data_IF_433132161448
#
_entry.id   IF_433132161448
#
_cell.length_a   1.000
_cell.length_b   1.000
_cell.length_c   1.000
_cell.angle_alpha   90.00
_cell.angle_beta   90.00
_cell.angle_gamma   90.00
#
_symmetry.space_group_name_H-M   'P 1'
#
loop_
_entity.id
_entity.type
_entity.pdbx_description
1 polymer ?
#
# COMPACT_ATOMS: atom_id res chain seq x y z
N UNK A 1 28.27 3.83 -53.49
CA UNK A 1 28.59 5.38 -54.02
C UNK A 1 27.24 5.32 -54.51
N UNK A 2 26.38 6.20 -53.49
CA UNK A 2 26.59 7.69 -53.49
C UNK A 2 25.03 7.67 -54.28
N UNK A 3 24.15 8.21 -53.45
CA UNK A 3 23.66 9.34 -52.57
C UNK A 3 23.03 10.56 -52.92
N UNK A 4 22.25 10.85 -52.17
CA UNK A 4 20.82 12.14 -52.53
C UNK A 4 19.67 11.76 -52.43
N UNK A 5 19.17 11.69 -51.44
CA UNK A 5 18.51 13.08 -50.49
C UNK A 5 18.04 14.26 -51.58
N UNK A 6 16.92 14.56 -51.21
CA UNK A 6 16.06 14.78 -50.25
C UNK A 6 14.67 15.03 -50.80
N UNK A 7 13.48 16.13 -50.22
CA UNK A 7 12.38 16.85 -49.79
C UNK A 7 11.38 16.72 -49.60
N UNK A 8 10.86 17.29 -48.77
CA UNK A 8 9.36 17.41 -47.86
C UNK A 8 8.20 18.09 -48.49
N UNK A 9 6.83 18.01 -48.00
CA UNK A 9 6.04 18.66 -48.14
C UNK A 9 4.69 17.78 -47.49
N UNK A 10 4.34 17.70 -46.07
CA UNK A 10 3.82 19.05 -45.16
C UNK A 10 2.48 19.30 -45.83
N UNK A 11 1.47 18.57 -44.99
CA UNK A 11 0.00 19.58 -45.39
C UNK A 11 -0.46 18.55 -43.96
N UNK A 12 -1.33 19.75 -43.83
CA UNK A 12 -2.07 19.69 -42.72
C UNK A 12 -3.33 18.78 -42.45
N UNK A 13 -3.70 18.15 -41.34
CA UNK A 13 -4.96 18.53 -40.52
C UNK A 13 -6.20 18.36 -40.70
N UNK A 14 -7.23 16.91 -40.66
CA UNK A 14 -7.93 17.35 -40.47
C UNK A 14 -8.55 16.46 -39.29
N UNK A 15 -8.82 17.57 -37.84
CA UNK A 15 -9.35 16.26 -36.64
C UNK A 15 -10.58 16.48 -36.89
N UNK A 16 -11.34 15.56 -36.95
CA UNK A 16 -12.98 15.44 -36.39
C UNK A 16 -13.46 16.42 -34.56
N UNK A 17 -13.79 17.79 -34.68
CA UNK A 17 -14.14 18.10 -33.78
C UNK A 17 -15.15 17.88 -33.22
N UNK A 18 -15.15 17.81 -31.31
CA UNK A 18 -16.00 17.11 -30.84
C UNK A 18 -16.39 18.22 -29.89
N UNK A 19 -17.03 19.33 -30.09
CA UNK A 19 -17.43 20.22 -29.59
C UNK A 19 -18.27 19.21 -28.48
N UNK A 20 -18.39 19.98 -26.89
CA UNK A 20 -19.30 19.82 -26.01
C UNK A 20 -20.12 20.56 -26.22
N UNK A 21 -21.58 19.89 -25.78
CA UNK A 21 -22.71 20.54 -25.41
C UNK A 21 -22.76 19.90 -24.25
N UNK A 22 -23.06 20.16 -22.87
CA UNK A 22 -23.70 20.06 -21.75
C UNK A 22 -25.72 19.75 -21.77
N UNK A 23 -25.95 18.50 -21.95
CA UNK A 23 -27.52 18.05 -21.00
C UNK A 23 -27.29 17.51 -19.97
N UNK A 24 -27.53 18.36 -18.87
CA UNK A 24 -27.88 17.85 -17.70
C UNK A 24 -29.40 17.77 -17.95
N UNK A 25 -29.47 16.29 -17.87
CA UNK A 25 -30.81 16.10 -17.69
C UNK A 25 -31.67 15.03 -16.19
N UNK A 26 -32.13 15.73 -15.51
CA UNK A 26 -32.72 15.08 -14.28
C UNK A 26 -33.18 14.05 -14.27
N UNK A 27 -32.89 13.09 -13.44
CA UNK A 27 -33.12 11.95 -13.07
C UNK A 27 -34.09 12.05 -11.28
N UNK A 28 -35.15 12.25 -11.83
CA UNK A 28 -36.16 12.69 -10.64
C UNK A 28 -35.95 11.59 -9.63
N UNK A 29 -35.51 12.31 -8.45
CA UNK A 29 -36.05 11.79 -6.85
C UNK A 29 -37.41 11.03 -6.46
N UNK A 30 -37.52 9.87 -6.53
CA UNK A 30 -39.07 9.30 -5.92
C UNK A 30 -39.25 10.27 -4.72
N UNK A 31 -40.22 10.70 -4.03
CA UNK A 31 -40.36 11.20 -3.08
C UNK A 31 -40.62 10.20 -1.69
N UNK A 32 -40.63 10.99 -0.66
CA UNK A 32 -40.92 10.75 0.76
C UNK A 32 -42.14 10.45 1.25
N UNK A 33 -42.65 9.79 2.25
CA UNK A 33 -44.14 10.04 3.57
C UNK A 33 -44.67 9.25 2.75
N UNK A 34 -45.88 8.04 2.88
CA UNK A 34 -46.62 7.56 3.56
C UNK A 34 -46.78 6.87 5.10
N UNK A 35 -47.14 7.54 5.97
CA UNK A 35 -47.29 6.22 7.16
C UNK A 35 -48.60 5.74 7.47
N UNK A 36 -48.40 4.68 7.96
CA UNK A 36 -49.54 4.11 8.94
C UNK A 36 -49.45 3.00 9.70
N UNK A 37 -50.11 2.17 10.54
CA UNK A 37 -49.38 2.18 12.29
C UNK A 37 -49.59 0.76 12.50
N UNK A 38 -49.13 0.26 13.83
CA UNK A 38 -49.26 -1.01 14.25
C UNK A 38 -50.59 -1.15 15.56
N UNK A 39 -51.27 -2.71 15.23
CA UNK A 39 -52.58 -3.17 15.36
C UNK A 39 -52.23 -3.61 17.14
N UNK A 40 -52.43 -3.13 18.63
CA UNK A 40 -53.77 -4.17 19.33
C UNK A 40 -51.93 -5.00 20.33
N UNK A 41 -52.01 -3.87 21.43
CA UNK A 41 -52.45 -5.33 22.52
C UNK A 41 -53.94 -5.35 23.13
N UNK A 42 -54.24 -6.48 23.62
CA UNK A 42 -55.43 -6.45 24.17
C UNK A 42 -55.39 -7.32 25.89
N UNK A 43 -55.63 -6.57 26.77
CA UNK A 43 -55.97 -7.06 28.27
C UNK A 43 -56.58 -8.20 28.48
N UNK A 44 -56.04 -8.96 29.70
CA UNK A 44 -56.45 -9.15 30.31
C UNK A 44 -55.99 -9.34 31.37
N UNK A 45 -56.73 -8.53 32.63
CA UNK A 45 -57.77 -9.04 33.74
C UNK A 45 -57.25 -8.92 35.36
N UNK A 46 -57.23 -8.51 36.64
CA UNK A 46 -56.70 -8.49 37.31
C UNK A 46 -57.78 -9.78 38.39
N UNK A 47 -56.75 -10.10 39.30
CA UNK A 47 -57.59 -10.91 40.67
C UNK A 47 -56.16 -10.74 41.78
N UNK A 48 -57.30 -10.03 42.46
CA UNK A 48 -56.86 -9.62 44.07
C UNK A 48 -56.93 -10.75 45.06
N UNK A 49 -56.00 -11.52 46.20
CA UNK A 49 -56.34 -11.72 47.55
C UNK A 49 -55.21 -12.05 48.30
N UNK A 50 -55.08 -11.55 49.60
CA UNK A 50 -54.70 -11.27 50.70
C UNK A 50 -54.03 -12.43 51.76
N UNK A 51 -53.03 -12.06 52.23
CA UNK A 51 -52.76 -12.83 53.66
C UNK A 51 -52.01 -14.61 53.71
N UNK A 52 -50.89 -14.44 54.11
CA UNK A 52 -50.44 -14.50 55.59
C UNK A 52 -49.18 -14.95 55.89
N UNK A 53 -48.03 -14.62 56.65
CA UNK A 53 -46.98 -14.94 57.01
C UNK A 53 -46.66 -16.33 58.07
N UNK A 54 -45.92 -17.07 57.31
CA UNK A 54 -45.42 -18.25 57.80
C UNK A 54 -43.79 -18.38 57.76
N UNK A 55 -43.27 -18.14 58.68
CA UNK A 55 -41.91 -18.74 58.66
C UNK A 55 -40.45 -18.81 57.76
N UNK A 56 -39.51 -17.70 58.28
CA UNK A 56 -37.86 -18.22 58.26
C UNK A 56 -37.58 -19.24 58.92
N UNK A 57 -37.36 -20.45 58.10
CA UNK A 57 -35.78 -21.54 58.09
C UNK A 57 -35.55 -21.73 57.20
N UNK A 58 -34.01 -22.50 56.32
CA UNK A 58 -33.21 -23.09 55.69
C UNK A 58 -34.02 -23.25 54.08
N UNK A 59 -33.23 -22.30 53.51
CA UNK A 59 -32.71 -22.43 51.67
C UNK A 59 -32.00 -22.05 51.46
N UNK A 60 -30.79 -22.57 52.24
CA UNK A 60 -29.54 -22.48 51.64
C UNK A 60 -29.37 -23.06 50.68
N UNK A 61 -29.13 -22.97 49.33
CA UNK A 61 -28.91 -24.54 48.04
C UNK A 61 -30.70 -24.81 47.75
N UNK A 62 -31.31 -23.96 47.40
CA UNK A 62 -32.81 -24.79 46.42
C UNK A 62 -32.41 -23.91 45.02
N UNK A 63 -31.30 -23.80 44.21
CA UNK A 63 -31.61 -23.53 42.79
C UNK A 63 -32.70 -23.84 41.89
N UNK A 64 -33.76 -23.28 41.66
CA UNK A 64 -34.76 -23.89 41.05
C UNK A 64 -34.59 -24.45 39.83
N UNK A 65 -35.16 -26.19 40.05
CA UNK A 65 -34.74 -26.69 38.61
C UNK A 65 -34.54 -25.77 37.33
N UNK A 66 -35.66 -24.65 36.82
CA UNK A 66 -35.74 -23.99 35.95
C UNK A 66 -34.07 -23.09 35.62
N UNK A 67 -33.59 -22.44 36.88
CA UNK A 67 -32.14 -21.72 36.77
C UNK A 67 -31.16 -23.19 36.59
N UNK A 68 -31.07 -23.81 36.87
CA UNK A 68 -30.50 -24.99 36.86
C UNK A 68 -30.30 -25.92 35.15
N UNK A 69 -31.40 -25.64 34.63
CA UNK A 69 -31.70 -25.88 33.30
C UNK A 69 -31.57 -24.92 32.06
N UNK A 70 -31.55 -23.73 32.62
CA UNK A 70 -31.36 -22.46 32.35
C UNK A 70 -29.58 -22.44 31.43
N UNK A 71 -28.89 -22.26 32.87
CA UNK A 71 -27.58 -22.23 33.38
C UNK A 71 -27.09 -23.53 32.14
N UNK A 72 -27.51 -24.90 31.89
CA UNK A 72 -27.00 -26.13 31.43
C UNK A 72 -27.40 -25.70 29.67
N UNK A 73 -28.55 -25.01 29.39
CA UNK A 73 -28.54 -24.31 28.00
C UNK A 73 -27.76 -23.50 27.61
N UNK A 74 -27.41 -22.35 28.44
CA UNK A 74 -26.76 -21.21 28.09
C UNK A 74 -25.16 -22.26 27.74
N UNK A 75 -24.87 -23.14 28.81
CA UNK A 75 -23.47 -23.34 28.76
C UNK A 75 -23.66 -24.04 27.40
N UNK A 76 -24.83 -25.18 27.33
CA UNK A 76 -24.48 -26.56 25.76
C UNK A 76 -24.41 -25.33 24.90
N UNK A 77 -25.23 -24.04 24.78
CA UNK A 77 -25.10 -23.10 23.47
C UNK A 77 -23.78 -22.43 23.57
N UNK A 78 -23.05 -22.37 24.28
CA UNK A 78 -21.69 -21.91 24.44
C UNK A 78 -20.96 -22.70 24.02
N UNK A 79 -20.80 -23.81 24.06
CA UNK A 79 -20.61 -25.20 23.53
C UNK A 79 -20.52 -25.36 22.49
N UNK A 80 -21.61 -25.23 21.77
CA UNK A 80 -21.89 -25.68 20.32
C UNK A 80 -21.05 -24.12 19.12
N UNK A 81 -21.25 -22.81 20.03
CA UNK A 81 -20.87 -21.42 19.63
C UNK A 81 -19.43 -21.79 19.68
N UNK A 82 -18.55 -22.04 20.25
CA UNK A 82 -17.30 -22.53 20.50
C UNK A 82 -16.59 -23.22 19.27
N UNK A 83 -17.26 -24.76 19.06
CA UNK A 83 -16.85 -25.55 18.33
C UNK A 83 -17.04 -25.21 16.93
N UNK A 84 -18.37 -24.70 16.56
CA UNK A 84 -18.41 -24.12 15.37
C UNK A 84 -17.12 -23.16 14.78
N UNK A 85 -17.01 -22.31 15.46
CA UNK A 85 -16.05 -21.74 15.20
C UNK A 85 -14.11 -22.08 15.15
N UNK A 86 -13.97 -22.86 15.50
CA UNK A 86 -12.81 -23.70 15.61
C UNK A 86 -12.64 -24.70 14.73
N UNK A 87 -13.88 -25.65 14.01
CA UNK A 87 -13.75 -26.53 12.89
C UNK A 87 -14.07 -25.77 11.59
N UNK A 88 -14.32 -24.25 11.53
CA UNK A 88 -14.56 -23.39 10.35
C UNK A 88 -13.28 -23.38 10.04
N UNK A 89 -12.51 -22.60 11.29
CA UNK A 89 -11.10 -22.17 10.79
C UNK A 89 -10.35 -23.50 10.40
N UNK A 90 -10.42 -24.78 10.75
CA UNK A 90 -9.74 -26.07 10.22
C UNK A 90 -9.87 -26.21 9.00
N UNK A 91 -11.25 -26.52 8.77
CA UNK A 91 -11.75 -26.66 7.35
C UNK A 91 -10.89 -25.71 6.35
N UNK A 92 -10.61 -23.98 6.64
CA UNK A 92 -10.07 -23.45 5.84
C UNK A 92 -8.42 -24.16 5.68
N UNK A 93 -7.92 -24.06 6.85
CA UNK A 93 -6.65 -24.42 6.56
C UNK A 93 -6.14 -25.84 5.62
N UNK A 94 -7.41 -26.89 6.02
CA UNK A 94 -7.44 -28.17 5.05
C UNK A 94 -7.35 -27.80 3.70
N UNK A 95 -8.27 -26.77 3.61
CA UNK A 95 -8.58 -26.16 1.78
C UNK A 95 -7.07 -25.85 1.37
N UNK A 96 -6.50 -24.71 2.35
CA UNK A 96 -4.78 -23.98 2.26
C UNK A 96 -4.24 -25.04 1.56
N UNK A 97 -3.71 -26.31 2.50
CA UNK A 97 -2.67 -27.11 2.58
C UNK A 97 -3.35 -28.44 1.30
N UNK A 98 -4.25 -28.52 0.52
CA UNK A 98 -4.84 -29.21 -0.41
C UNK A 98 -3.93 -28.38 -1.35
N UNK A 99 -4.45 -26.59 -1.82
CA UNK A 99 -4.15 -26.36 -3.09
C UNK A 99 -2.61 -26.28 -3.24
N UNK A 100 -2.07 -26.01 -1.96
CA UNK A 100 -0.45 -25.85 -1.75
C UNK A 100 0.17 -26.99 -2.41
N UNK A 101 -0.55 -28.14 -2.06
CA UNK A 101 -0.04 -29.48 -2.14
C UNK A 101 -0.21 -30.05 -4.09
N UNK A 102 -1.80 -29.15 -3.90
CA UNK A 102 -1.64 -29.61 -5.69
C UNK A 102 -0.84 -28.90 -6.64
N UNK A 103 -0.82 -27.33 -5.86
CA UNK A 103 0.32 -26.34 -6.84
C UNK A 103 1.71 -26.88 -7.01
N UNK A 104 1.87 -27.50 -5.55
CA UNK A 104 3.63 -28.27 -5.87
C UNK A 104 3.65 -29.51 -6.73
N UNK A 105 2.38 -30.41 -6.71
CA UNK A 105 2.33 -31.47 -8.03
C UNK A 105 2.11 -31.50 -8.91
N UNK A 106 1.38 -30.18 -9.01
CA UNK A 106 1.68 -29.83 -10.81
C UNK A 106 3.24 -29.04 -10.86
N UNK A 107 3.84 -28.25 -10.07
CA UNK A 107 4.72 -27.73 -10.78
C UNK A 107 6.07 -29.01 -11.27
N UNK A 108 6.14 -30.56 -10.11
CA UNK A 108 6.93 -31.79 -9.95
C UNK A 108 6.23 -32.19 -11.53
N UNK A 109 5.26 -32.54 -11.64
CA UNK A 109 4.94 -32.85 -12.97
C UNK A 109 4.77 -31.97 -14.07
N UNK A 110 5.30 -31.07 -14.26
CA UNK A 110 5.23 -30.28 -15.34
C UNK A 110 6.56 -30.08 -15.42
N UNK A 111 7.84 -30.32 -14.56
CA UNK A 111 8.99 -30.58 -14.39
C UNK A 111 9.76 -31.54 -14.94
N UNK A 112 8.50 -32.85 -15.16
CA UNK A 112 9.02 -34.11 -15.23
C UNK A 112 8.67 -33.97 -16.72
N UNK A 113 6.96 -33.86 -17.31
CA UNK A 113 6.97 -33.48 -19.16
C UNK A 113 8.25 -33.17 -19.11
N UNK A 114 8.49 -31.76 -18.97
CA UNK A 114 9.72 -30.81 -19.38
C UNK A 114 11.02 -31.59 -19.62
N UNK A 115 11.59 -32.33 -18.71
CA UNK A 115 12.75 -33.68 -18.76
C UNK A 115 12.52 -34.31 -19.73
N UNK A 116 11.11 -35.22 -20.20
CA UNK A 116 10.53 -35.96 -21.19
C UNK A 116 10.67 -35.38 -22.66
N UNK A 117 10.72 -33.86 -22.77
CA UNK A 117 10.34 -33.04 -23.40
C UNK A 117 8.47 -33.38 -24.54
N UNK A 118 8.16 -33.61 -22.99
CA UNK A 118 6.44 -33.67 -23.27
C UNK A 118 5.94 -32.28 -23.08
N UNK A 119 4.98 -31.82 -23.60
CA UNK A 119 3.71 -30.51 -23.55
C UNK A 119 3.20 -30.55 -22.21
N UNK A 120 4.24 -29.69 -21.04
CA UNK A 120 3.74 -29.22 -19.80
C UNK A 120 2.91 -28.57 -19.42
N UNK A 121 1.32 -29.23 -18.89
CA UNK A 121 -0.03 -28.19 -19.09
C UNK A 121 -0.25 -28.51 -17.40
N UNK A 122 -0.05 -29.03 -16.29
CA UNK A 122 -0.54 -29.22 -14.96
C UNK A 122 -0.51 -27.97 -14.39
N UNK A 123 0.21 -27.07 -14.72
CA UNK A 123 -0.22 -25.72 -13.81
C UNK A 123 -0.70 -24.79 -14.25
N UNK A 124 -1.12 -24.92 -15.97
CA UNK A 124 -2.22 -24.03 -16.50
C UNK A 124 -3.54 -24.53 -16.07
N UNK A 125 -3.79 -26.08 -15.96
CA UNK A 125 -5.25 -26.75 -15.68
C UNK A 125 -5.61 -25.87 -14.46
N UNK A 126 -4.46 -26.02 -13.32
CA UNK A 126 -5.33 -25.27 -11.84
C UNK A 126 -5.02 -23.69 -11.93
N UNK A 127 -3.98 -23.23 -12.25
CA UNK A 127 -3.89 -21.66 -12.37
C UNK A 127 -5.32 -20.83 -12.16
N UNK A 128 -6.03 -21.32 -13.09
CA UNK A 128 -7.51 -20.33 -12.52
C UNK A 128 -7.96 -20.42 -11.11
N UNK A 129 -8.09 -21.72 -10.69
CA UNK A 129 -8.90 -22.49 -9.60
C UNK A 129 -7.66 -21.72 -8.35
N UNK A 130 -6.66 -21.65 -8.78
CA UNK A 130 -5.44 -21.17 -7.36
C UNK A 130 -5.41 -19.42 -7.37
N UNK A 131 -5.54 -19.04 -8.50
CA UNK A 131 -6.10 -17.27 -8.74
C UNK A 131 -7.04 -17.21 -7.99
N UNK A 132 -8.29 -17.70 -8.18
CA UNK A 132 -9.32 -17.86 -7.30
C UNK A 132 -9.26 -17.02 -6.09
N UNK A 133 -8.26 -18.27 -5.15
CA UNK A 133 -8.10 -18.19 -3.56
C UNK A 133 -7.22 -17.76 -3.32
N UNK A 134 -6.34 -17.53 -4.00
CA UNK A 134 -5.22 -16.37 -3.79
C UNK A 134 -5.63 -14.89 -3.65
N UNK A 135 -6.68 -14.31 -4.48
CA UNK A 135 -7.30 -13.48 -4.50
C UNK A 135 -7.70 -12.76 -3.60
N UNK A 136 -8.12 -14.21 -2.50
CA UNK A 136 -9.57 -14.15 -1.05
C UNK A 136 -8.25 -13.17 0.03
N UNK A 137 -8.94 -12.20 0.47
CA UNK A 137 -8.06 -11.10 1.38
C UNK A 137 -8.16 -11.85 2.91
N UNK A 138 -8.87 -12.68 3.10
CA UNK A 138 -9.01 -13.20 4.59
C UNK A 138 -8.41 -14.08 4.85
N UNK A 139 -8.12 -14.94 3.39
CA UNK A 139 -7.04 -16.32 3.43
C UNK A 139 -5.75 -16.28 3.46
N UNK A 140 -5.71 -14.69 2.52
CA UNK A 140 -3.90 -14.64 2.52
C UNK A 140 -3.39 -14.40 3.67
N UNK A 141 -2.98 -14.42 4.92
CA UNK A 141 -2.18 -14.86 6.30
C UNK A 141 -1.92 -16.29 5.73
N UNK A 142 -3.30 -16.84 6.02
CA UNK A 142 -3.32 -18.64 6.48
C UNK A 142 -2.36 -18.66 5.05
N UNK A 143 -2.24 -18.61 3.77
CA UNK A 143 -1.50 -19.09 2.87
C UNK A 143 -0.02 -18.53 2.96
N UNK A 144 0.04 -17.35 3.31
CA UNK A 144 1.48 -17.10 4.37
C UNK A 144 2.35 -17.95 5.12
N UNK A 145 0.84 -18.15 6.14
CA UNK A 145 1.69 -19.23 7.26
C UNK A 145 1.67 -20.09 6.70
N UNK A 146 1.33 -20.71 6.14
CA UNK A 146 1.29 -22.06 5.21
C UNK A 146 2.67 -22.06 3.88
N UNK A 147 3.09 -20.92 3.97
CA UNK A 147 4.24 -21.15 3.30
C UNK A 147 3.94 -21.17 1.70
N UNK A 148 3.11 -20.45 1.23
CA UNK A 148 2.37 -20.40 -0.15
C UNK A 148 3.74 -19.89 -1.23
N UNK A 149 4.57 -18.98 -0.33
CA UNK A 149 5.84 -18.37 -1.07
C UNK A 149 6.64 -19.48 -1.80
N UNK A 150 6.93 -20.26 -1.01
CA UNK A 150 8.11 -21.13 -1.41
C UNK A 150 7.54 -21.80 -2.71
N UNK A 151 5.86 -22.22 -2.93
CA UNK A 151 5.37 -23.10 -4.42
C UNK A 151 5.42 -22.17 -5.25
N UNK A 152 4.95 -20.55 -4.97
CA UNK A 152 4.81 -19.94 -5.83
C UNK A 152 6.28 -19.69 -6.68
N UNK A 153 7.60 -18.90 -5.83
CA UNK A 153 9.01 -19.46 -6.15
C UNK A 153 9.16 -20.80 -7.11
N UNK A 154 8.53 -21.92 -7.05
CA UNK A 154 9.03 -22.74 -7.60
C UNK A 154 8.10 -22.97 -9.09
N UNK A 155 6.91 -22.18 -8.94
CA UNK A 155 6.41 -22.11 -10.05
C UNK A 155 7.02 -20.80 -11.27
N UNK A 156 7.28 -20.06 -10.62
CA UNK A 156 8.15 -18.57 -11.62
C UNK A 156 9.42 -19.42 -11.63
N UNK A 157 10.44 -20.64 -10.82
CA UNK A 157 11.55 -20.92 -10.88
C UNK A 157 12.08 -21.12 -12.56
N UNK A 158 12.82 -21.26 -13.44
CA UNK A 158 12.87 -21.67 -14.87
C UNK A 158 13.15 -23.22 -14.90
N UNK A 159 12.39 -23.75 -15.85
CA UNK A 159 12.35 -25.27 -16.08
C UNK A 159 13.69 -25.48 -16.00
N UNK A 160 13.51 -27.32 -16.20
CA UNK A 160 15.47 -27.80 -16.58
C UNK A 160 15.85 -27.35 -18.04
N UNK A 161 15.03 -26.93 -18.75
CA UNK A 161 15.65 -25.85 -20.06
C UNK A 161 16.13 -25.16 -20.54
N UNK A 162 16.03 -24.19 -18.79
CA UNK A 162 16.02 -22.92 -18.72
C UNK A 162 15.37 -22.27 -19.52
N UNK A 163 13.81 -22.78 -19.81
CA UNK A 163 13.04 -21.58 -20.47
C UNK A 163 12.57 -21.38 -19.16
N UNK A 164 11.74 -19.61 -19.73
CA UNK A 164 10.21 -19.38 -17.97
C UNK A 164 9.36 -20.28 -18.71
N UNK A 165 8.73 -20.09 -17.27
CA UNK A 165 7.64 -20.94 -16.99
C UNK A 165 6.32 -20.23 -18.14
N UNK A 166 5.23 -20.64 -18.44
CA UNK A 166 3.72 -19.79 -19.38
C UNK A 166 3.66 -18.48 -18.82
N UNK A 167 3.91 -17.99 -19.95
CA UNK A 167 3.09 -16.54 -19.80
C UNK A 167 2.14 -15.93 -19.08
N UNK A 168 1.07 -16.57 -18.88
CA UNK A 168 -0.22 -16.82 -18.02
C UNK A 168 -0.14 -16.58 -16.50
N UNK A 169 1.11 -17.67 -15.98
CA UNK A 169 1.76 -17.92 -14.73
C UNK A 169 2.92 -17.16 -14.32
N UNK A 170 3.56 -16.70 -15.19
CA UNK A 170 4.09 -15.21 -14.15
C UNK A 170 3.29 -14.07 -14.27
N UNK A 171 2.84 -14.29 -15.13
CA UNK A 171 1.59 -12.74 -14.91
C UNK A 171 0.87 -12.94 -13.71
N UNK A 172 -0.01 -13.65 -13.45
CA UNK A 172 -0.31 -14.01 -12.48
C UNK A 172 0.14 -14.29 -11.32
N UNK A 173 1.05 -15.13 -10.99
CA UNK A 173 1.43 -15.40 -9.79
C UNK A 173 2.29 -13.51 -9.48
N UNK A 174 2.72 -12.88 -10.07
CA UNK A 174 3.71 -11.40 -10.12
C UNK A 174 2.37 -10.51 -9.66
N UNK A 175 1.12 -10.62 -10.48
CA UNK A 175 -0.04 -9.76 -9.25
C UNK A 175 -0.60 -10.28 -8.04
N UNK A 176 -0.34 -11.52 -7.94
CA UNK A 176 -0.65 -12.08 -6.57
C UNK A 176 0.00 -11.42 -5.40
N UNK A 177 1.56 -11.48 -6.51
CA UNK A 177 2.47 -11.23 -4.92
C UNK A 177 2.24 -9.65 -4.61
N UNK A 178 1.90 -8.94 -5.69
CA UNK A 178 1.88 -7.06 -5.38
C UNK A 178 0.52 -6.92 -4.54
N UNK A 179 -0.31 -8.28 -4.33
CA UNK A 179 -1.61 -7.68 -3.44
C UNK A 179 -1.18 -8.27 -1.93
N UNK A 180 0.14 -9.23 -1.71
CA UNK A 180 -0.19 -10.06 -0.60
C UNK A 180 0.02 -8.54 0.70
N UNK A 181 -0.12 -8.95 1.66
CA UNK A 181 0.14 -7.71 2.73
C UNK A 181 1.77 -7.94 3.17
N UNK A 182 1.90 -7.35 3.81
CA UNK A 182 3.37 -7.06 4.71
C UNK A 182 3.68 -8.53 5.29
N UNK A 183 4.80 -8.92 5.14
CA UNK A 183 5.33 -10.14 5.61
C UNK A 183 6.70 -9.95 5.95
N UNK A 184 7.28 -10.71 6.93
CA UNK A 184 8.49 -10.88 7.46
C UNK A 184 9.71 -11.49 6.74
N UNK A 185 10.90 -11.02 6.90
CA UNK A 185 12.06 -11.15 5.94
C UNK A 185 12.47 -12.47 5.95
N UNK A 186 12.70 -13.13 7.30
CA UNK A 186 12.63 -14.18 7.46
C UNK A 186 11.83 -15.61 6.55
N UNK A 187 10.53 -15.16 5.67
CA UNK A 187 9.54 -15.69 4.96
C UNK A 187 10.36 -15.52 3.46
N UNK A 188 10.89 -14.15 3.46
CA UNK A 188 11.54 -13.64 2.13
C UNK A 188 12.71 -14.46 1.82
N UNK A 189 13.48 -14.76 2.93
CA UNK A 189 14.49 -15.85 2.89
C UNK A 189 14.57 -17.31 2.70
N UNK A 190 13.71 -17.61 3.46
CA UNK A 190 13.27 -19.22 3.52
C UNK A 190 12.84 -19.51 2.53
N UNK A 191 11.56 -18.90 1.93
CA UNK A 191 10.82 -19.36 0.54
C UNK A 191 11.71 -18.90 -0.78
N UNK A 192 13.15 -18.63 -0.87
CA UNK A 192 13.53 -18.09 -2.08
C UNK A 192 13.29 -17.31 -2.93
N UNK A 193 11.35 -16.85 -3.08
CA UNK A 193 10.61 -15.82 -3.68
C UNK A 193 11.69 -15.14 -4.58
N UNK A 194 12.53 -13.95 -3.50
CA UNK A 194 13.20 -13.29 -4.20
C UNK A 194 14.25 -13.41 -4.90
N UNK A 195 14.62 -14.27 -5.06
CA UNK A 195 15.75 -15.30 -6.37
C UNK A 195 15.04 -15.36 -7.61
N UNK A 196 13.88 -16.19 -7.64
CA UNK A 196 12.62 -16.11 -8.65
C UNK A 196 12.73 -15.09 -9.39
N UNK A 197 11.90 -14.20 -8.40
CA UNK A 197 11.78 -12.82 -8.77
C UNK A 197 12.95 -11.59 -9.75
N UNK A 198 14.11 -12.12 -9.26
CA UNK A 198 15.70 -11.34 -9.43
C UNK A 198 15.89 -12.08 -10.66
N UNK A 199 15.52 -13.54 -10.97
CA UNK A 199 15.72 -14.21 -12.50
C UNK A 199 14.66 -13.51 -13.56
N UNK A 200 13.50 -13.51 -13.18
CA UNK A 200 12.41 -12.79 -13.96
C UNK A 200 12.65 -11.34 -14.34
N UNK A 201 13.63 -10.55 -14.10
CA UNK A 201 13.64 -9.27 -13.84
C UNK A 201 14.92 -9.16 -14.17
N UNK A 202 15.75 -10.00 -14.51
CA UNK A 202 17.34 -10.13 -15.64
C UNK A 202 16.94 -10.81 -16.64
N UNK A 203 15.60 -11.89 -16.70
CA UNK A 203 15.65 -12.60 -18.19
C UNK A 203 15.38 -11.51 -19.46
N UNK A 204 15.81 -11.74 -20.43
CA UNK A 204 15.78 -10.88 -21.79
C UNK A 204 14.64 -11.50 -22.31
N UNK A 205 14.21 -12.53 -22.39
CA UNK A 205 12.36 -12.45 -22.84
C UNK A 205 11.74 -12.60 -21.65
N UNK A 206 11.59 -11.87 -20.95
CA UNK A 206 10.55 -11.52 -20.01
C UNK A 206 9.94 -10.37 -20.96
N UNK A 207 8.84 -9.95 -20.21
CA UNK A 207 7.71 -8.90 -20.84
C UNK A 207 8.27 -7.55 -20.46
N UNK A 208 7.72 -5.82 -20.76
CA UNK A 208 8.21 -5.25 -20.04
C UNK A 208 7.46 -5.36 -18.71
N UNK A 209 6.15 -5.20 -18.48
CA UNK A 209 4.99 -5.48 -17.64
C UNK A 209 5.71 -5.97 -16.67
N UNK A 210 6.14 -7.28 -16.77
CA UNK A 210 6.54 -8.21 -15.76
C UNK A 210 7.85 -7.71 -15.20
N UNK A 211 8.96 -7.13 -16.22
CA UNK A 211 10.04 -6.55 -15.17
C UNK A 211 9.82 -5.82 -14.29
N UNK A 212 8.63 -5.26 -15.07
CA UNK A 212 8.45 -3.88 -13.93
C UNK A 212 8.11 -3.70 -12.98
N UNK A 213 6.79 -5.29 -12.45
CA UNK A 213 6.43 -5.61 -11.44
C UNK A 213 7.25 -6.42 -10.72
N UNK A 214 7.92 -6.69 -11.12
CA UNK A 214 9.20 -7.75 -10.13
C UNK A 214 10.19 -7.13 -10.11
N UNK A 215 10.55 -5.56 -10.30
CA UNK A 215 11.70 -4.57 -10.31
C UNK A 215 10.73 -4.21 -9.04
N UNK A 216 9.41 -3.65 -8.81
CA UNK A 216 8.89 -3.33 -8.02
C UNK A 216 8.88 -3.66 -6.73
N UNK A 217 8.62 -5.32 -6.46
CA UNK A 217 8.36 -6.13 -5.63
C UNK A 217 9.74 -6.17 -4.81
N UNK A 218 10.79 -6.54 -5.75
CA UNK A 218 12.32 -6.49 -5.65
C UNK A 218 12.34 -5.49 -4.29
N UNK A 219 12.21 -3.92 -4.90
CA UNK A 219 12.58 -2.83 -4.37
C UNK A 219 12.02 -2.66 -2.94
N UNK A 220 10.17 -3.08 -3.06
CA UNK A 220 9.55 -3.06 -1.93
C UNK A 220 10.18 -3.69 -0.75
N UNK A 221 10.42 -5.08 -1.21
CA UNK A 221 10.63 -5.87 -0.43
C UNK A 221 12.58 -5.95 0.11
N UNK A 222 13.04 -5.64 -0.28
CA UNK A 222 14.51 -5.25 -0.43
C UNK A 222 15.08 -3.76 0.84
N UNK A 223 13.74 -3.27 0.53
CA UNK A 223 13.73 -2.13 1.36
C UNK A 223 14.12 -1.71 2.78
N UNK A 224 13.37 -3.15 3.34
CA UNK A 224 13.63 -2.83 5.08
C UNK A 224 14.99 -3.48 5.61
N UNK A 225 15.69 -4.44 4.26
CA UNK A 225 17.34 -5.26 4.27
C UNK A 225 18.05 -4.35 4.32
N UNK A 226 17.83 -3.45 3.91
CA UNK A 226 18.87 -2.01 3.28
C UNK A 226 18.51 -0.58 4.08
N UNK A 227 17.57 -0.76 5.04
CA UNK A 227 17.32 0.72 5.64
C UNK A 227 17.08 1.77 4.79
N UNK A 228 16.22 1.32 3.62
CA UNK A 228 16.20 2.73 2.37
C UNK A 228 14.76 2.88 2.63
N UNK A 229 14.30 4.04 3.06
CA UNK A 229 13.32 4.68 3.21
C UNK A 229 12.57 6.05 2.12
N UNK A 230 11.47 5.70 1.49
CA UNK A 230 10.66 6.63 1.01
C UNK A 230 9.89 6.89 1.48
N UNK A 231 9.35 6.52 2.64
CA UNK A 231 8.33 7.31 3.08
C UNK A 231 8.93 8.52 3.94
N UNK A 232 9.07 9.43 2.82
CA UNK A 232 9.72 10.49 3.73
C UNK A 232 9.25 11.45 4.79
N UNK A 233 8.26 11.33 5.06
CA UNK A 233 7.12 11.83 5.50
C UNK A 233 7.46 11.28 7.34
N UNK A 234 8.02 9.75 7.27
CA UNK A 234 8.62 9.48 8.88
C UNK A 234 10.37 10.03 9.11
N UNK A 235 10.49 10.66 8.19
CA UNK A 235 12.16 11.34 7.94
C UNK A 235 11.66 12.46 8.53
N UNK A 236 12.69 13.08 10.05
CA UNK A 236 12.66 13.86 10.55
C UNK A 236 13.13 15.00 9.33
N UNK A 237 12.95 16.67 9.80
CA UNK A 237 13.35 17.83 9.20
C UNK A 237 14.90 17.76 8.73
N UNK A 238 15.62 17.68 9.84
CA UNK A 238 17.20 17.20 10.08
C UNK A 238 17.47 15.93 9.31
N UNK A 239 17.02 14.96 9.29
CA UNK A 239 16.97 13.89 8.36
C UNK A 239 16.93 13.81 6.75
N UNK A 240 16.26 14.86 6.37
CA UNK A 240 15.98 14.96 4.95
C UNK A 240 17.02 16.56 4.59
N UNK A 241 17.39 16.75 5.59
CA UNK A 241 19.03 18.33 5.54
C UNK A 241 19.90 17.40 5.61
N UNK A 242 20.32 16.28 5.81
CA UNK A 242 21.73 15.52 6.06
C UNK A 242 21.83 14.91 4.64
N UNK A 243 20.43 14.47 4.23
CA UNK A 243 20.39 13.82 2.83
C UNK A 243 20.51 14.49 1.56
N UNK A 244 19.77 15.86 1.84
CA UNK A 244 20.02 17.11 0.81
C UNK A 244 21.66 17.30 0.30
N UNK A 245 22.30 17.43 1.99
CA UNK A 245 23.60 17.69 1.63
C UNK A 245 24.73 16.41 1.36
N UNK A 246 24.21 15.30 1.59
CA UNK A 246 24.95 13.85 1.24
C UNK A 246 24.73 13.70 -0.41
N UNK A 247 23.84 14.36 -0.88
CA UNK A 247 23.60 14.39 -2.59
C UNK A 247 24.24 15.34 -3.19
N UNK A 248 24.54 16.29 -2.55
CA UNK A 248 25.46 17.46 -3.03
C UNK A 248 26.57 16.49 -4.27
N UNK A 249 26.81 17.14 -4.66
CA UNK A 249 27.62 16.43 -5.83
C UNK A 249 29.28 16.55 -5.15
N UNK A 250 30.08 15.81 -5.50
CA UNK A 250 31.23 15.93 -4.46
C UNK A 250 32.50 16.95 -5.52
N UNK A 251 32.23 17.14 -6.57
CA UNK A 251 33.29 18.03 -6.95
C UNK A 251 32.94 19.98 -6.93
N UNK A 252 31.74 19.66 -5.74
CA UNK A 252 31.12 21.00 -5.27
C UNK A 252 31.79 21.23 -3.72
N UNK A 253 31.94 19.97 -2.59
CA UNK A 253 32.41 19.50 -1.63
C UNK A 253 34.21 20.09 -1.98
N UNK A 254 34.53 19.84 -2.94
CA UNK A 254 35.88 20.48 -3.08
C UNK A 254 36.02 21.70 -3.18
N UNK A 255 35.03 22.38 -3.73
CA UNK A 255 35.24 23.89 -3.74
C UNK A 255 34.48 24.58 -2.42
N UNK A 256 34.02 24.14 -1.70
CA UNK A 256 33.80 24.61 -0.14
C UNK A 256 34.90 24.32 0.59
N UNK A 257 35.38 23.14 0.57
CA UNK A 257 36.76 22.86 1.37
C UNK A 257 37.84 23.70 1.02
N UNK A 258 37.93 23.80 0.10
CA UNK A 258 38.74 25.32 -0.70
C UNK A 258 38.28 26.34 -0.29
N UNK A 259 37.51 26.49 0.30
CA UNK A 259 36.54 27.63 0.25
C UNK A 259 36.70 28.18 1.65
N UNK A 260 37.41 27.33 2.83
CA UNK A 260 38.32 27.26 3.77
C UNK A 260 39.43 27.94 3.95
N UNK A 261 40.17 28.19 2.91
CA UNK A 261 40.84 29.47 2.31
C UNK A 261 40.32 30.28 2.47
N UNK A 262 40.43 31.37 3.91
CA UNK A 262 39.78 32.78 3.48
C UNK A 262 39.48 33.42 2.46
N UNK A 263 40.67 33.54 1.22
CA UNK A 263 40.95 34.12 0.57
C UNK A 263 40.35 34.30 -0.45
N UNK A 264 39.70 33.32 -1.35
CA UNK A 264 38.88 33.55 -2.38
C UNK A 264 37.20 33.80 -2.18
N UNK A 265 36.51 33.44 -1.06
CA UNK A 265 35.30 33.76 -1.45
C UNK A 265 35.24 35.48 -1.00
N UNK A 266 35.71 35.51 0.02
CA UNK A 266 36.19 37.07 0.24
C UNK A 266 36.47 38.13 -0.66
N UNK A 267 36.93 37.69 -1.43
CA UNK A 267 37.38 38.61 -3.13
C UNK A 267 36.14 38.65 -3.62
N UNK A 268 35.34 37.33 -4.31
CA UNK A 268 34.03 37.35 -4.76
C UNK A 268 32.93 38.40 -4.18
N UNK A 269 32.98 37.76 -2.77
CA UNK A 269 32.06 39.16 -2.03
C UNK A 269 31.93 40.62 -2.07
N UNK A 270 33.35 40.81 -1.70
CA UNK A 270 34.36 42.37 -1.87
C UNK A 270 34.29 42.45 -3.30
N UNK A 271 33.92 41.80 -4.24
CA UNK A 271 34.02 42.51 -5.78
C UNK A 271 32.26 42.66 -6.10
N UNK A 272 31.21 42.22 -5.54
CA UNK A 272 30.06 42.39 -5.72
C UNK A 272 29.75 43.42 -4.69
N UNK A 273 29.92 43.95 -3.38
CA UNK A 273 29.62 44.71 -2.84
C UNK A 273 30.22 45.99 -3.45
N UNK A 274 31.47 45.71 -3.80
CA UNK A 274 32.52 47.18 -4.89
C UNK A 274 31.72 47.66 -5.85
N UNK A 275 30.72 46.61 -6.74
CA UNK A 275 29.88 46.81 -7.68
C UNK A 275 28.84 47.45 -7.53
N UNK A 276 28.27 47.17 -6.89
CA UNK A 276 27.10 47.50 -5.99
C UNK A 276 27.31 48.91 -5.31
N UNK A 277 28.62 49.58 -4.50
CA UNK A 277 29.10 50.64 -3.93
C UNK A 277 29.24 51.53 -5.30
N UNK A 278 29.78 51.67 -6.26
CA UNK A 278 30.29 51.77 -7.63
C UNK A 278 31.68 52.60 -7.44
N UNK A 279 32.29 51.85 -6.71
CA UNK A 279 33.68 51.96 -6.25
C UNK A 279 35.19 51.53 -7.33
N UNK A 280 34.37 50.53 -8.26
CA UNK A 280 35.01 49.72 -9.04
C UNK A 280 34.36 50.76 -10.84
N UNK A 281 35.07 51.90 -11.09
CA UNK A 281 34.74 52.12 -12.53
C UNK A 281 34.82 50.80 -13.53
N UNK A 282 33.38 50.59 -13.94
CA UNK A 282 33.64 49.64 -15.10
C UNK A 282 34.55 50.66 -16.32
N UNK A 283 35.30 49.17 -16.87
CA UNK A 283 36.63 49.81 -17.89
C UNK A 283 35.51 49.77 -18.79
N UNK A 284 35.87 50.77 -19.72
CA UNK A 284 35.72 52.16 -20.79
C UNK A 284 35.78 51.64 -22.17
N UNK A 285 35.29 51.73 -23.02
CA UNK A 285 35.88 51.69 -24.58
C UNK A 285 37.34 51.96 -24.75
N UNK A 286 38.19 51.11 -25.01
CA UNK A 286 39.57 51.43 -25.02
C UNK A 286 40.86 51.53 -24.42
N UNK A 287 39.99 50.95 -23.14
CA UNK A 287 41.12 50.60 -21.69
C UNK A 287 41.53 49.41 -21.74
N UNK A 288 42.73 48.99 -21.20
CA UNK A 288 43.13 47.36 -21.34
C UNK A 288 42.29 46.33 -20.51
N UNK A 289 41.90 45.59 -21.32
CA UNK A 289 40.72 44.65 -20.64
C UNK A 289 39.37 44.52 -21.33
N UNK A 290 38.87 45.89 -21.87
CA UNK A 290 37.57 46.23 -22.23
C UNK A 290 37.17 45.35 -23.47
N UNK A 291 35.82 44.59 -22.94
CA UNK A 291 35.91 43.91 -24.51
C UNK A 291 34.31 44.06 -24.31
N UNK A 292 33.88 44.60 -26.10
CA UNK A 292 33.07 44.86 -26.37
C UNK A 292 31.88 44.35 -26.63
N UNK A 293 32.17 43.23 -26.51
CA UNK A 293 30.90 41.90 -26.44
C UNK A 293 30.05 41.62 -24.64
N UNK A 294 29.11 41.99 -24.71
CA UNK A 294 28.76 41.25 -23.61
C UNK A 294 29.28 40.07 -23.12
N UNK A 295 29.83 39.69 -21.61
CA UNK A 295 29.94 38.38 -21.53
C UNK A 295 28.62 37.86 -20.71
N UNK A 296 28.64 36.43 -21.15
CA UNK A 296 27.93 35.45 -20.85
C UNK A 296 28.20 35.16 -19.10
N UNK A 297 26.62 35.62 -18.49
CA UNK A 297 26.91 35.23 -16.85
C UNK A 297 27.04 33.85 -16.96
N UNK A 298 28.11 33.41 -15.69
CA UNK A 298 28.72 32.54 -15.20
C UNK A 298 27.00 31.86 -14.63
N UNK A 299 26.98 30.63 -14.93
CA UNK A 299 25.40 29.70 -14.14
C UNK A 299 26.16 30.09 -13.08
N UNK A 300 25.00 30.56 -12.45
CA UNK A 300 25.05 30.83 -10.58
C UNK A 300 24.85 29.30 -10.06
N UNK A 301 26.40 29.21 -9.71
CA UNK A 301 26.73 28.05 -8.31
C UNK A 301 25.66 28.01 -6.98
N UNK A 302 24.60 28.98 -7.21
CA UNK A 302 23.56 28.82 -5.90
C UNK A 302 23.32 27.43 -5.79
N UNK A 303 23.43 26.71 -4.86
CA UNK A 303 22.24 25.73 -4.76
C UNK A 303 20.98 26.32 -3.46
N UNK A 304 20.11 25.84 -3.90
CA UNK A 304 19.25 26.03 -3.03
C UNK A 304 18.68 24.84 -1.66
N UNK A 305 19.63 25.41 -0.91
CA UNK A 305 20.21 24.50 0.21
C UNK A 305 18.64 24.66 1.39
N UNK A 306 18.45 26.19 1.56
CA UNK A 306 17.12 26.24 2.53
C UNK A 306 16.33 26.03 1.31
N UNK A 307 15.21 24.82 1.79
CA UNK A 307 14.12 24.70 1.70
C UNK A 307 13.15 26.02 2.00
N UNK A 308 12.17 26.58 1.09
CA UNK A 308 11.39 27.89 1.72
C UNK A 308 10.05 26.83 2.55
N UNK A 309 10.27 27.64 3.83
CA UNK A 309 9.19 27.55 4.78
C UNK A 309 7.81 28.02 3.95
N UNK A 310 7.02 26.74 4.16
CA UNK A 310 5.79 26.61 3.90
C UNK A 310 4.73 28.09 4.51
N UNK A 311 4.05 28.72 4.10
CA UNK A 311 3.59 30.07 4.73
C UNK A 311 2.26 29.36 5.07
N UNK A 312 1.76 28.34 5.17
CA UNK A 312 0.69 27.48 5.28
C UNK A 312 0.65 26.77 6.67
N UNK A 313 0.70 26.86 8.04
CA UNK A 313 0.28 25.83 9.41
C UNK A 313 -0.90 25.25 8.92
N UNK A 314 -0.63 23.89 8.29
CA UNK A 314 -1.84 22.96 7.76
C UNK A 314 -0.89 21.97 8.67
N UNK A 315 -1.32 21.83 10.03
CA UNK A 315 -0.70 20.49 10.49
C UNK A 315 -1.06 19.52 10.09
N UNK A 316 -0.29 18.76 8.50
CA UNK A 316 -0.94 17.49 8.32
C UNK A 316 -0.68 16.57 8.98
N UNK A 317 -0.41 16.33 10.10
CA UNK A 317 -0.15 15.46 11.22
C UNK A 317 -0.72 15.08 12.31
N UNK A 318 -2.12 15.63 12.10
CA UNK A 318 -3.16 14.90 12.83
C UNK A 318 -4.14 14.07 11.97
N UNK A 319 -4.03 12.73 12.04
CA UNK A 319 -5.31 11.67 11.63
C UNK A 319 -6.49 12.13 12.50
N UNK A 320 -7.59 12.08 11.83
CA UNK A 320 -9.07 12.63 12.58
C UNK A 320 -9.18 12.90 13.83
N UNK A 321 -9.04 14.16 13.61
CA UNK A 321 -8.78 14.34 15.66
C UNK A 321 -10.44 14.29 15.45
N UNK A 322 -10.82 13.13 16.84
CA UNK A 322 -12.34 12.90 17.31
C UNK A 322 -12.67 14.59 17.05
N UNK A 323 -13.55 14.21 16.20
CA UNK A 323 -14.34 15.83 16.13
C UNK A 323 -15.45 15.87 17.19
N UNK A 324 -15.21 17.16 18.25
CA UNK A 324 -15.78 17.45 19.92
C UNK A 324 -17.39 16.95 19.90
N UNK A 325 -17.23 15.46 20.51
CA UNK A 325 -19.03 15.21 20.36
C UNK A 325 -19.73 16.57 20.45
N UNK A 326 -20.78 16.14 19.59
CA UNK A 326 -21.79 17.34 19.39
C UNK A 326 -22.79 17.14 20.69
N UNK A 327 -23.69 18.46 20.76
CA UNK A 327 -24.60 18.23 22.26
C UNK A 327 -25.36 16.58 22.20
N UNK A 328 -25.98 16.78 20.85
CA UNK A 328 -26.71 15.83 20.98
C UNK A 328 -26.53 14.24 21.03
N UNK A 329 -25.16 14.12 20.47
CA UNK A 329 -24.38 12.50 20.61
C UNK A 329 -24.21 12.69 22.28
N UNK A 330 -24.10 13.52 23.04
CA UNK A 330 -23.34 13.43 24.60
C UNK A 330 -24.53 13.27 25.05
N UNK A 331 -25.95 13.67 24.67
CA UNK A 331 -27.06 13.62 25.05
C UNK A 331 -27.62 11.71 25.11
N UNK A 332 -27.14 11.66 24.22
CA UNK A 332 -27.58 9.94 23.44
C UNK A 332 -26.81 8.91 24.16
N UNK A 333 -25.37 9.37 24.42
CA UNK A 333 -24.55 8.62 25.25
C UNK A 333 -24.71 8.56 26.74
N UNK A 334 -24.82 9.08 27.52
CA UNK A 334 -25.59 9.48 28.85
C UNK A 334 -26.95 8.88 28.74
N UNK A 335 -27.76 8.65 28.04
CA UNK A 335 -29.01 8.04 27.95
C UNK A 335 -28.97 6.34 27.64
N UNK A 336 -27.74 5.93 26.94
CA UNK A 336 -26.91 4.85 26.78
C UNK A 336 -26.85 4.24 28.29
N UNK A 337 -25.63 5.60 28.63
CA UNK A 337 -25.17 4.92 29.95
C UNK A 337 -26.42 4.41 30.93
N UNK A 338 -27.11 5.82 31.32
CA UNK A 338 -28.60 5.11 32.42
C UNK A 338 -28.89 3.75 31.99
N UNK A 339 -29.54 3.18 30.67
CA UNK A 339 -30.00 2.08 30.60
C UNK A 339 -29.02 1.31 30.40
N UNK A 340 -27.57 1.42 30.89
CA UNK A 340 -26.88 0.07 31.32
C UNK A 340 -26.72 -0.32 32.57
N UNK A 341 -27.14 1.06 33.83
CA UNK A 341 -27.02 1.37 34.97
C UNK A 341 -28.34 0.86 35.44
N UNK A 342 -29.55 0.86 34.98
CA UNK A 342 -30.83 0.46 34.53
C UNK A 342 -30.83 -1.22 34.34
#
# INVERSE_FOLDING_TARGET
MSDSEDEAADEDKEEPEVEADGIIEDVPAPPADEEMPPPSKKKKVESDDSDDDVDRKMREDFISDFDLMMQKKKEESSKRRRRRDVDLISDSDDLIADIISQMRQAAEEDKELNKQKKTATKKLKILSMVMSQLKKQDLKMAFLEQGVLHVIAEWLAPLPDRSLPHLNIREGMLKQLSDLPSFDQSLLKSSGIGKALMYLYKHPKETKENRERAGRLITEWARPIFNVTTDYSVLSKEEREQRDHDHIPKKRKLKDRDASQEDEAAQEKKDIEKELTGEQKSVRPGDKGWIARARVPMPSTKDYVNRPKWNIDVECSKGPSKKPLNRLEKHLRLMQEKKRLS
#
